data_IF_966608408753
#
_entry.id   IF_966608408753
#
_cell.length_a   1.000
_cell.length_b   1.000
_cell.length_c   1.000
_cell.angle_alpha   90.00
_cell.angle_beta   90.00
_cell.angle_gamma   90.00
#
_symmetry.space_group_name_H-M   'P 1'
#
loop_
_entity.id
_entity.type
_entity.pdbx_description
1 polymer ?
#
# COMPACT_ATOMS: atom_id res chain seq x y z
N UNK A 1 -7.24 -0.32 -13.22
CA UNK A 1 -6.98 1.55 -13.58
C UNK A 1 -5.63 1.21 -13.03
N UNK A 2 -4.47 0.57 -12.47
CA UNK A 2 -3.25 1.31 -12.35
C UNK A 2 -2.42 -0.02 -12.97
N UNK A 3 -0.78 0.69 -13.59
CA UNK A 3 -0.42 -0.16 -13.80
C UNK A 3 1.07 0.11 -12.81
N UNK A 4 1.96 -0.96 -13.00
CA UNK A 4 2.96 -1.35 -12.23
C UNK A 4 4.31 -1.27 -12.98
N UNK A 5 5.31 -0.69 -12.97
CA UNK A 5 6.44 -0.16 -13.81
C UNK A 5 7.90 -0.75 -12.63
N UNK A 6 8.74 -1.45 -12.72
CA UNK A 6 9.68 -1.77 -12.47
C UNK A 6 11.24 -1.38 -12.73
N UNK A 7 11.73 -1.09 -12.59
CA UNK A 7 13.35 -0.46 -12.52
C UNK A 7 14.33 -1.40 -12.42
N UNK A 8 15.57 -1.72 -13.26
CA UNK A 8 16.20 -2.31 -12.53
C UNK A 8 16.97 -2.00 -11.40
N UNK A 9 17.84 -2.83 -11.02
CA UNK A 9 18.74 -2.06 -9.53
C UNK A 9 19.94 -1.49 -10.31
N UNK A 10 20.14 -0.44 -9.71
CA UNK A 10 20.94 0.31 -9.84
C UNK A 10 21.85 0.96 -7.92
N UNK A 11 23.08 0.89 -8.22
CA UNK A 11 23.89 1.00 -6.99
C UNK A 11 24.10 3.26 -6.80
N UNK A 12 23.70 2.98 -5.31
CA UNK A 12 23.85 4.29 -4.82
C UNK A 12 25.33 5.18 -5.04
N UNK A 13 25.93 4.59 -5.95
CA UNK A 13 27.38 5.52 -6.24
C UNK A 13 27.61 6.46 -6.96
N UNK A 14 28.22 7.15 -7.14
CA UNK A 14 28.83 8.22 -7.90
C UNK A 14 27.26 9.04 -8.52
N UNK A 15 27.06 8.33 -10.15
CA UNK A 15 25.98 9.26 -10.46
C UNK A 15 24.65 8.22 -10.36
N UNK A 16 24.79 7.11 -10.14
CA UNK A 16 24.08 6.21 -10.03
C UNK A 16 22.31 6.44 -9.75
N UNK A 17 22.59 7.49 -8.50
CA UNK A 17 20.72 8.01 -8.63
C UNK A 17 20.12 9.15 -10.20
N UNK A 18 21.10 9.53 -10.29
CA UNK A 18 20.97 10.30 -11.79
C UNK A 18 20.30 8.89 -12.91
N UNK A 19 21.37 8.30 -12.97
CA UNK A 19 20.97 7.02 -13.97
C UNK A 19 19.72 6.61 -13.63
N UNK A 20 19.36 6.04 -12.19
CA UNK A 20 18.21 5.21 -11.90
C UNK A 20 17.12 6.36 -12.26
N UNK A 21 16.95 7.60 -12.23
CA UNK A 21 16.02 8.50 -12.75
C UNK A 21 15.27 8.65 -14.06
N UNK A 22 16.51 8.62 -14.73
CA UNK A 22 16.79 8.74 -16.16
C UNK A 22 15.89 7.58 -16.99
N UNK A 23 15.78 6.42 -15.98
CA UNK A 23 15.27 4.93 -16.23
C UNK A 23 14.16 4.86 -15.92
N UNK A 24 14.03 5.42 -14.70
CA UNK A 24 12.26 5.81 -14.22
C UNK A 24 11.69 6.19 -15.44
N UNK A 25 12.27 7.67 -15.42
CA UNK A 25 11.57 8.64 -16.68
C UNK A 25 11.36 8.32 -17.83
N UNK A 26 12.26 6.98 -18.38
CA UNK A 26 12.19 6.54 -20.10
C UNK A 26 10.47 5.55 -19.90
N UNK A 27 10.83 4.65 -19.10
CA UNK A 27 9.74 3.77 -18.28
C UNK A 27 8.40 4.20 -18.20
N UNK A 28 8.29 5.20 -17.70
CA UNK A 28 7.08 6.49 -17.78
C UNK A 28 6.72 7.15 -18.65
N UNK A 29 7.60 7.64 -19.81
CA UNK A 29 7.12 8.18 -21.03
C UNK A 29 7.19 6.90 -21.94
N UNK A 30 7.94 5.66 -21.71
CA UNK A 30 6.80 4.98 -22.73
C UNK A 30 5.29 4.71 -22.52
N UNK A 31 5.19 4.10 -21.34
CA UNK A 31 4.03 3.85 -20.49
C UNK A 31 2.87 4.82 -20.69
N UNK A 32 3.61 6.06 -20.95
CA UNK A 32 2.00 7.09 -21.43
C UNK A 32 1.97 6.92 -22.85
N UNK A 33 3.50 6.82 -23.42
CA UNK A 33 3.07 6.88 -25.13
C UNK A 33 1.98 5.73 -25.36
N UNK A 34 2.47 4.34 -24.96
CA UNK A 34 1.19 3.18 -25.28
C UNK A 34 -0.54 3.89 -24.95
N UNK A 35 -0.22 4.39 -23.76
CA UNK A 35 -1.61 4.67 -22.84
C UNK A 35 -2.69 5.58 -24.18
N UNK A 36 -1.56 6.89 -24.98
CA UNK A 36 -1.99 7.73 -25.49
C UNK A 36 -2.61 6.71 -26.30
N UNK A 37 -2.10 5.50 -27.16
CA UNK A 37 -2.54 4.64 -28.42
C UNK A 37 -3.73 4.35 -27.99
N UNK A 38 -4.50 3.93 -26.50
CA UNK A 38 -6.10 3.90 -26.62
C UNK A 38 -6.48 5.27 -26.19
N UNK A 39 -6.07 6.35 -25.57
CA UNK A 39 -6.75 7.60 -26.13
C UNK A 39 -6.64 7.47 -24.43
N UNK A 40 -6.12 6.97 -23.65
CA UNK A 40 -5.91 7.14 -21.80
C UNK A 40 -4.26 8.15 -21.60
N UNK A 41 -4.40 8.24 -20.60
CA UNK A 41 -3.22 9.42 -20.21
C UNK A 41 -2.39 8.62 -18.58
N UNK A 42 -1.37 8.71 -18.50
CA UNK A 42 -0.72 8.03 -17.03
C UNK A 42 -1.01 8.98 -16.34
N UNK A 43 -1.07 8.98 -14.99
CA UNK A 43 -1.60 10.13 -13.61
C UNK A 43 -0.84 9.81 -12.59
N UNK A 44 0.67 9.70 -11.94
CA UNK A 44 1.25 9.86 -10.82
C UNK A 44 0.55 10.80 -9.53
N UNK A 45 -0.74 9.17 -9.02
CA UNK A 45 -1.40 9.98 -8.15
C UNK A 45 -1.58 8.65 -6.82
N UNK A 46 -1.84 8.87 -5.66
CA UNK A 46 -1.81 7.72 -4.49
C UNK A 46 -3.38 6.83 -5.05
N UNK A 47 -4.87 7.55 -5.25
CA UNK A 47 -5.84 6.96 -5.33
C UNK A 47 -6.44 8.00 -6.56
N UNK A 48 -7.06 7.50 -7.56
CA UNK A 48 -7.76 8.03 -8.73
C UNK A 48 -8.73 8.83 -7.95
N UNK A 49 -8.85 10.06 -8.43
CA UNK A 49 -9.86 10.60 -7.68
C UNK A 49 -10.81 10.45 -8.20
N UNK A 50 -10.98 10.06 -9.71
CA UNK A 50 -12.72 9.88 -10.34
C UNK A 50 -12.86 8.18 -9.85
N UNK A 51 -12.29 7.81 -9.25
CA UNK A 51 -13.07 6.25 -8.47
C UNK A 51 -14.78 6.18 -8.10
N UNK A 52 -15.38 5.36 -8.78
CA UNK A 52 -16.95 5.75 -8.05
C UNK A 52 -16.92 4.21 -7.66
N UNK A 53 -18.12 4.00 -7.16
CA UNK A 53 -18.58 2.44 -6.39
C UNK A 53 -18.31 1.77 -7.31
N UNK A 54 -19.07 1.96 -8.49
CA UNK A 54 -19.32 1.02 -9.57
C UNK A 54 -18.06 0.73 -9.94
N UNK A 55 -16.78 1.04 -10.14
CA UNK A 55 -15.57 0.36 -10.36
C UNK A 55 -15.03 -0.31 -9.11
N UNK A 56 -15.85 -0.06 -8.19
CA UNK A 56 -15.12 -1.13 -7.15
C UNK A 56 -15.66 -2.46 -6.93
N UNK A 57 -16.46 -3.07 -8.31
CA UNK A 57 -16.38 -4.71 -8.84
C UNK A 57 -15.46 -5.75 -8.82
N UNK A 58 -15.91 -6.66 -8.56
CA UNK A 58 -15.00 -8.12 -8.40
C UNK A 58 -14.16 -8.11 -9.47
N UNK A 59 -14.90 -7.95 -10.73
CA UNK A 59 -14.11 -7.78 -12.32
C UNK A 59 -12.81 -6.74 -12.78
N UNK A 60 -12.96 -5.68 -11.95
CA UNK A 60 -11.47 -4.88 -11.74
C UNK A 60 -10.09 -5.57 -11.30
N UNK A 61 -10.17 -6.21 -10.70
CA UNK A 61 -8.95 -7.31 -9.78
C UNK A 61 -8.62 -7.91 -11.41
N UNK A 62 -7.00 -7.50 -11.08
CA UNK A 62 -6.19 -7.95 -11.89
C UNK A 62 -6.59 -9.98 -12.31
N UNK A 63 -6.41 -10.49 -13.38
CA UNK A 63 -7.20 -11.85 -13.12
C UNK A 63 -5.64 -12.80 -13.02
N UNK A 64 -5.18 -12.44 -11.88
CA UNK A 64 -4.10 -13.39 -11.19
C UNK A 64 -5.23 -13.90 -10.09
N UNK A 65 -4.71 -15.19 -9.58
CA UNK A 65 -5.09 -16.34 -8.69
C UNK A 65 -4.64 -15.96 -7.56
N UNK A 66 -3.43 -15.11 -7.36
CA UNK A 66 -2.65 -14.42 -5.64
C UNK A 66 -3.96 -13.72 -5.41
N UNK A 67 -4.29 -12.33 -6.35
CA UNK A 67 -5.63 -11.34 -5.56
C UNK A 67 -6.78 -12.32 -4.95
N UNK A 68 -7.41 -12.84 -5.74
CA UNK A 68 -8.39 -13.71 -5.57
C UNK A 68 -8.02 -14.56 -4.04
N UNK A 69 -6.93 -15.44 -4.38
CA UNK A 69 -6.60 -16.19 -3.11
C UNK A 69 -6.56 -15.22 -1.71
N UNK A 70 -5.81 -13.89 -1.76
CA UNK A 70 -5.42 -13.24 -0.39
C UNK A 70 -6.79 -12.22 -0.41
N UNK A 71 -7.40 -12.28 -1.49
CA UNK A 71 -8.92 -11.39 -0.91
C UNK A 71 -10.27 -12.77 0.09
N UNK A 72 -10.06 -13.83 -0.65
CA UNK A 72 -10.78 -14.93 0.49
C UNK A 72 -10.22 -14.89 1.55
N UNK A 73 -9.05 -15.29 1.70
CA UNK A 73 -8.19 -15.63 3.17
C UNK A 73 -8.18 -14.24 4.01
N UNK A 74 -8.59 -12.85 3.39
CA UNK A 74 -8.48 -11.93 4.54
C UNK A 74 -9.95 -11.95 4.85
N UNK A 75 -10.92 -11.65 3.91
CA UNK A 75 -12.78 -12.35 4.44
C UNK A 75 -12.68 -13.27 5.02
N UNK A 76 -12.14 -14.46 4.78
CA UNK A 76 -12.27 -15.80 5.54
C UNK A 76 -11.91 -15.58 7.36
N UNK A 77 -10.90 -14.94 7.75
CA UNK A 77 -9.98 -14.42 8.45
C UNK A 77 -11.04 -13.75 9.46
N UNK A 78 -11.43 -12.47 8.75
CA UNK A 78 -12.37 -11.56 9.57
C UNK A 78 -13.71 -11.81 9.73
N UNK A 79 -14.68 -13.13 9.11
CA UNK A 79 -15.66 -13.42 9.11
C UNK A 79 -16.79 -12.36 8.53
N UNK A 80 -17.05 -11.34 8.68
CA UNK A 80 -17.26 -10.44 8.18
C UNK A 80 -16.95 -9.27 6.60
N UNK A 81 -18.04 -8.79 6.19
CA UNK A 81 -17.09 -7.48 5.28
C UNK A 81 -16.37 -6.40 5.73
N UNK A 82 -15.28 -5.94 4.93
CA UNK A 82 -14.77 -4.93 5.64
C UNK A 82 -15.14 -3.59 5.53
N UNK A 83 -15.43 -2.95 6.56
CA UNK A 83 -16.02 -1.75 7.03
C UNK A 83 -15.00 -0.59 6.87
N UNK A 84 -14.98 0.12 6.01
CA UNK A 84 -14.13 1.74 5.80
C UNK A 84 -15.00 2.92 6.08
N UNK A 85 -14.24 3.53 7.36
CA UNK A 85 -14.66 4.44 8.01
C UNK A 85 -13.42 5.44 7.74
N UNK A 86 -13.49 6.53 7.40
CA UNK A 86 -12.70 7.53 7.69
C UNK A 86 -13.40 9.12 7.51
N UNK A 87 -12.92 9.31 8.93
CA UNK A 87 -13.14 11.39 9.28
C UNK A 87 -12.55 12.16 8.50
N UNK A 88 -12.51 12.78 8.01
CA UNK A 88 -11.47 13.91 7.18
C UNK A 88 -12.37 14.97 6.68
N UNK A 89 -11.61 15.30 5.85
CA UNK A 89 -12.28 16.86 5.64
C UNK A 89 -13.57 16.62 5.54
N UNK A 90 -14.14 15.88 4.70
CA UNK A 90 -15.66 15.15 4.89
C UNK A 90 -15.91 14.00 5.73
N UNK A 91 -16.79 12.89 5.51
CA UNK A 91 -16.70 11.49 5.75
C UNK A 91 -17.18 10.53 5.12
N UNK A 92 -16.61 9.73 4.92
CA UNK A 92 -16.81 8.41 4.12
C UNK A 92 -17.01 7.16 5.01
N UNK A 93 -18.34 6.48 4.83
CA UNK A 93 -18.88 5.72 5.70
C UNK A 93 -19.07 4.23 4.34
N UNK A 94 -18.58 2.89 3.73
CA UNK A 94 -18.77 2.55 3.24
C UNK A 94 -18.34 0.92 3.27
N UNK A 95 -18.79 -0.26 2.76
CA UNK A 95 -18.38 -1.64 3.10
C UNK A 95 -17.87 -2.24 2.41
N UNK A 96 -16.95 -2.94 2.32
CA UNK A 96 -16.29 -3.70 0.90
C UNK A 96 -16.43 -5.34 1.38
N UNK A 97 -16.69 -5.81 -0.16
CA UNK A 97 -16.50 -7.44 -0.25
C UNK A 97 -15.20 -8.19 -0.74
N UNK A 98 -14.54 -7.31 -1.09
CA UNK A 98 -13.32 -7.66 -1.28
C UNK A 98 -12.03 -6.83 -0.99
N UNK A 99 -10.65 -6.83 -1.43
CA UNK A 99 -9.58 -5.91 -1.37
C UNK A 99 -9.28 -5.15 -2.22
N UNK A 100 -10.74 -4.61 -2.82
CA UNK A 100 -10.33 -3.54 -3.67
C UNK A 100 -9.93 -2.25 -3.38
N UNK A 101 -10.57 -1.68 -2.51
CA UNK A 101 -10.58 -0.77 -1.66
C UNK A 101 -8.82 -0.74 -1.10
N UNK A 102 -7.33 -1.53 -1.01
CA UNK A 102 -6.47 -2.01 -0.66
C UNK A 102 -6.03 -1.66 -2.17
N UNK A 103 -6.39 -2.73 -3.19
CA UNK A 103 -5.78 -2.58 -4.46
C UNK A 103 -5.90 -1.07 -5.43
N UNK A 104 -6.72 -0.02 -4.72
CA UNK A 104 -6.67 1.35 -5.33
C UNK A 104 -5.87 2.32 -4.92
N UNK A 105 -4.96 1.77 -3.57
CA UNK A 105 -3.97 2.58 -3.59
C UNK A 105 -2.96 2.50 -4.27
N UNK A 106 -2.19 3.20 -5.29
CA UNK A 106 -1.00 3.26 -5.67
C UNK A 106 0.18 3.89 -5.03
N UNK A 107 1.53 3.50 -5.38
CA UNK A 107 2.69 3.75 -4.70
C UNK A 107 3.64 3.75 -5.26
N UNK A 108 4.81 4.20 -4.86
CA UNK A 108 6.46 4.05 -5.18
C UNK A 108 7.19 3.21 -4.04
N UNK A 109 7.64 2.20 -4.14
CA UNK A 109 8.23 1.35 -3.55
C UNK A 109 9.59 1.39 -3.89
N UNK A 110 10.46 1.67 -3.15
CA UNK A 110 12.07 1.62 -2.75
C UNK A 110 12.77 0.57 -2.18
N UNK A 111 13.39 0.04 -3.02
CA UNK A 111 13.76 -1.49 -2.67
C UNK A 111 15.35 -1.42 -2.38
N UNK A 112 15.78 -1.30 -1.32
CA UNK A 112 16.93 -1.01 -0.93
C UNK A 112 17.89 -2.39 -0.55
N UNK A 113 18.58 -2.61 -1.06
CA UNK A 113 19.44 -3.96 -0.74
C UNK A 113 20.75 -3.85 0.60
N UNK A 114 20.76 -4.46 1.70
CA UNK A 114 21.39 -4.59 2.91
C UNK A 114 21.62 -6.01 3.29
N UNK A 115 22.75 -6.19 3.81
CA UNK A 115 23.35 -7.58 4.97
C UNK A 115 22.05 -7.28 5.81
N UNK A 116 22.06 -8.52 5.84
CA UNK A 116 21.51 -8.93 7.50
C UNK A 116 22.02 -8.11 8.53
N UNK A 117 23.05 -7.66 8.77
CA UNK A 117 24.07 -7.34 9.90
C UNK A 117 23.58 -5.83 9.59
N UNK A 118 23.19 -5.03 8.63
CA UNK A 118 23.23 -4.11 8.14
C UNK A 118 21.62 -3.61 8.99
N UNK A 119 21.04 -4.55 8.43
CA UNK A 119 19.34 -4.49 8.18
C UNK A 119 18.81 -3.81 9.64
N UNK A 120 19.02 -3.85 10.45
CA UNK A 120 18.32 -3.09 11.69
C UNK A 120 18.67 -1.55 11.84
N UNK A 121 19.82 -1.34 11.40
CA UNK A 121 19.63 0.04 11.53
C UNK A 121 18.96 0.82 9.99
N UNK A 122 19.43 -0.12 8.65
CA UNK A 122 18.35 0.62 7.82
C UNK A 122 17.34 0.63 7.92
N UNK A 123 16.19 -0.27 8.98
CA UNK A 123 14.49 -0.88 8.92
C UNK A 123 14.90 0.27 10.39
N UNK A 124 15.65 0.82 11.15
CA UNK A 124 15.39 1.63 12.07
C UNK A 124 15.17 3.21 11.58
N UNK A 125 16.43 3.39 10.80
CA UNK A 125 16.61 4.46 10.03
C UNK A 125 14.86 4.87 9.05
N UNK A 126 14.71 3.99 8.16
CA UNK A 126 13.36 3.69 7.48
C UNK A 126 12.52 4.17 8.35
N UNK A 127 12.23 3.85 9.69
CA UNK A 127 11.15 4.40 10.67
C UNK A 127 10.98 5.40 11.38
N UNK A 128 12.90 6.45 11.19
CA UNK A 128 12.28 7.94 11.82
C UNK A 128 12.05 8.61 10.85
N UNK A 129 12.83 8.60 9.26
CA UNK A 129 12.46 9.29 8.37
C UNK A 129 10.92 9.28 7.67
N UNK A 130 10.40 7.95 7.93
CA UNK A 130 8.74 7.59 7.55
C UNK A 130 7.77 8.85 7.34
N UNK A 131 7.91 9.75 8.53
CA UNK A 131 7.27 10.69 8.91
C UNK A 131 7.37 11.88 7.76
N UNK A 132 8.60 11.71 7.22
CA UNK A 132 9.30 13.40 6.67
C UNK A 132 8.76 12.79 5.34
N UNK A 133 8.84 11.43 4.70
CA UNK A 133 8.97 10.77 3.53
C UNK A 133 6.94 11.28 3.07
N UNK A 134 6.06 10.81 4.21
CA UNK A 134 5.19 11.02 3.76
C UNK A 134 4.38 12.35 3.92
N UNK A 135 4.98 13.24 4.25
CA UNK A 135 4.85 14.97 4.21
C UNK A 135 5.24 15.22 2.68
N UNK A 136 6.09 14.82 2.58
CA UNK A 136 6.52 15.27 0.66
C UNK A 136 5.91 14.25 -0.41
N UNK A 137 5.42 13.35 -0.10
CA UNK A 137 4.93 12.25 -0.66
C UNK A 137 3.21 12.36 -0.69
N UNK A 138 2.43 12.54 0.28
CA UNK A 138 0.86 12.89 0.53
C UNK A 138 0.19 12.78 -0.96
N UNK A 139 -0.64 12.33 -1.38
CA UNK A 139 -0.98 12.33 -2.66
C UNK A 139 -2.23 11.76 -2.72
N UNK A 140 -2.98 11.72 -2.17
CA UNK A 140 -4.45 11.10 -1.86
C UNK A 140 -5.45 11.60 -1.52
N UNK A 141 -5.78 13.10 -1.23
CA UNK A 141 -6.89 13.67 -1.14
C UNK A 141 -8.27 13.10 -1.08
N UNK A 142 -8.66 12.21 -2.22
CA UNK A 142 -9.68 11.80 -2.51
C UNK A 142 -10.41 10.58 -2.77
N UNK A 143 -11.37 9.83 -2.07
CA UNK A 143 -11.79 8.66 -2.67
C UNK A 143 -13.56 8.49 -2.47
N UNK A 144 -13.76 8.00 -3.56
CA UNK A 144 -15.12 7.82 -4.20
C UNK A 144 -15.81 8.82 -3.86
N UNK A 145 -15.28 10.06 -5.01
CA UNK A 145 -16.17 11.52 -4.54
C UNK A 145 -15.94 12.53 -3.24
N UNK A 146 -15.04 11.59 -1.83
CA UNK A 146 -15.10 12.56 -0.77
C UNK A 146 -13.37 12.88 -0.94
N UNK A 147 -13.97 14.32 -0.23
CA UNK A 147 -12.52 14.75 0.41
C UNK A 147 -11.93 14.06 1.75
N UNK A 148 -10.90 13.59 1.94
CA UNK A 148 -10.82 13.14 3.10
C UNK A 148 -9.36 13.72 3.68
N UNK A 149 -8.24 12.55 4.07
CA UNK A 149 -7.17 12.95 4.39
C UNK A 149 -6.29 13.17 2.61
N UNK A 150 -4.96 14.03 3.42
CA UNK A 150 -3.79 14.41 2.27
C UNK A 150 -3.22 12.78 1.87
N UNK A 151 -3.37 12.18 2.99
CA UNK A 151 -2.63 10.98 2.45
C UNK A 151 -4.00 9.95 3.03
N UNK A 152 -5.17 9.73 2.43
CA UNK A 152 -5.99 8.65 2.81
C UNK A 152 -5.62 7.58 2.53
N UNK A 153 -4.63 6.93 1.93
CA UNK A 153 -4.02 5.52 1.46
C UNK A 153 -3.98 4.88 2.75
N UNK A 154 -3.26 6.03 3.61
CA UNK A 154 -2.95 5.19 5.50
C UNK A 154 -4.17 4.65 5.93
N UNK A 155 -5.30 5.40 6.44
CA UNK A 155 -6.47 4.68 7.11
C UNK A 155 -7.14 3.87 6.24
N UNK A 156 -6.96 3.79 4.66
CA UNK A 156 -7.83 2.99 3.77
C UNK A 156 -7.10 1.73 3.68
N UNK A 157 -5.64 1.57 3.33
CA UNK A 157 -4.74 0.84 3.54
C UNK A 157 -4.83 -0.16 4.92
N UNK A 158 -4.98 0.67 6.21
CA UNK A 158 -5.19 -0.33 7.56
C UNK A 158 -6.71 -0.58 7.35
N UNK A 159 -7.41 -0.08 7.08
CA UNK A 159 -8.78 -1.19 7.59
C UNK A 159 -8.87 -1.79 6.18
N UNK A 160 -8.57 -1.62 5.14
CA UNK A 160 -9.20 -2.61 3.84
C UNK A 160 -8.41 -3.92 4.24
N UNK A 161 -6.98 -4.30 5.11
CA UNK A 161 -5.97 -5.74 4.95
C UNK A 161 -6.31 -5.63 6.72
N UNK A 162 -7.20 -5.08 7.02
CA UNK A 162 -7.75 -5.54 9.06
C UNK A 162 -8.05 -7.00 8.83
N UNK A 163 -7.59 -7.92 9.44
CA UNK A 163 -8.16 -9.29 9.62
C UNK A 163 -8.96 -9.59 10.72
N UNK A 164 -9.09 -8.43 11.29
CA UNK A 164 -10.05 -8.45 13.30
C UNK A 164 -11.24 -8.22 12.82
N UNK A 165 -12.09 -8.91 13.08
CA UNK A 165 -13.35 -8.77 13.37
C UNK A 165 -13.68 -8.05 14.54
N UNK A 166 -14.48 -7.48 14.51
CA UNK A 166 -15.08 -6.36 15.49
C UNK A 166 -14.72 -6.38 17.28
N UNK A 167 -15.17 -7.51 17.07
CA UNK A 167 -15.11 -8.43 18.20
C UNK A 167 -13.35 -8.72 18.93
N UNK A 168 -12.66 -8.79 18.27
CA UNK A 168 -11.56 -8.66 18.26
C UNK A 168 -10.39 -7.44 18.53
N UNK A 169 -11.15 -6.73 17.84
CA UNK A 169 -10.29 -4.71 18.11
C UNK A 169 -11.08 -4.32 19.14
N UNK A 170 -12.02 -4.56 20.03
CA UNK A 170 -12.61 -4.69 21.10
C UNK A 170 -11.99 -5.38 22.17
N UNK A 171 -11.31 -6.47 22.07
CA UNK A 171 -10.60 -6.95 22.60
C UNK A 171 -9.03 -6.30 23.18
N UNK A 172 -8.77 -5.85 22.11
CA UNK A 172 -7.12 -4.69 22.09
C UNK A 172 -6.38 -6.28 21.59
N UNK A 173 -6.77 -6.86 20.59
CA UNK A 173 -6.07 -7.57 19.76
C UNK A 173 -5.02 -6.18 18.52
N UNK A 174 -4.26 -6.78 18.06
CA UNK A 174 -3.04 -6.02 17.68
C UNK A 174 -3.63 -6.13 15.97
N UNK A 175 -3.74 -4.82 15.35
CA UNK A 175 -4.12 -4.83 13.87
C UNK A 175 -2.41 -5.31 12.69
N UNK A 176 -2.62 -6.01 11.87
CA UNK A 176 -1.66 -6.44 11.36
C UNK A 176 -0.77 -5.06 10.60
N UNK A 177 -1.07 -4.26 10.25
CA UNK A 177 -0.51 -2.94 9.79
C UNK A 177 -0.22 -2.28 10.90
N UNK A 178 0.86 -2.14 11.47
CA UNK A 178 1.66 -1.15 12.08
C UNK A 178 3.18 -1.19 12.60
N UNK A 179 3.78 -0.08 13.41
CA UNK A 179 4.99 0.11 13.09
C UNK A 179 6.34 -1.13 14.16
N UNK A 180 5.53 -1.75 14.62
CA UNK A 180 6.18 -2.64 14.97
C UNK A 180 6.38 -2.21 16.96
N UNK A 181 7.31 -3.07 17.95
CA UNK A 181 6.99 -2.51 18.90
C UNK A 181 7.81 -2.22 19.89
N UNK A 182 9.07 -1.97 19.02
CA UNK A 182 10.41 -1.55 19.32
C UNK A 182 11.52 -1.40 18.18
N UNK A 183 12.56 -0.42 18.22
CA UNK A 183 13.62 -0.65 17.81
C UNK A 183 14.25 -2.08 17.33
N UNK A 184 14.81 -2.32 16.44
CA UNK A 184 15.28 -4.02 16.36
C UNK A 184 16.53 -3.89 16.01
N UNK A 185 17.09 -4.69 16.85
CA UNK A 185 18.06 -5.05 16.99
C UNK A 185 19.27 -6.30 15.42
N UNK A 186 18.06 -6.96 15.29
CA UNK A 186 18.42 -8.56 14.12
C UNK A 186 16.84 -8.25 13.12
N UNK A 187 17.63 -8.84 12.08
CA UNK A 187 16.19 -9.09 10.89
C UNK A 187 15.17 -10.00 11.87
N UNK A 188 15.84 -11.22 12.63
CA UNK A 188 14.60 -11.92 13.08
C UNK A 188 14.01 -11.67 13.92
N UNK A 189 13.97 -10.37 14.78
CA UNK A 189 13.35 -9.17 15.51
C UNK A 189 11.93 -9.50 14.66
N UNK A 190 12.16 -8.98 13.42
CA UNK A 190 10.70 -9.25 12.72
C UNK A 190 9.51 -10.10 12.48
N UNK A 191 10.40 -11.67 11.84
CA UNK A 191 10.08 -12.58 11.74
C UNK A 191 9.63 -13.24 13.62
N UNK A 192 10.68 -12.92 14.80
CA UNK A 192 9.45 -12.98 16.19
C UNK A 192 8.01 -12.57 16.16
N UNK A 193 8.17 -11.08 15.73
CA UNK A 193 6.88 -10.10 16.04
C UNK A 193 5.81 -10.99 15.21
N UNK A 194 5.93 -11.43 13.42
CA UNK A 194 4.77 -12.02 13.32
C UNK A 194 4.73 -13.39 13.86
N UNK A 195 5.53 -14.32 14.26
CA UNK A 195 4.70 -15.66 14.70
C UNK A 195 4.12 -15.72 15.72
N UNK A 196 4.53 -14.05 16.38
CA UNK A 196 4.07 -14.14 18.18
C UNK A 196 2.45 -13.61 17.92
N UNK A 197 2.12 -12.56 16.95
CA UNK A 197 1.14 -11.68 17.08
C UNK A 197 0.26 -12.25 15.41
N UNK A 198 0.65 -12.86 14.61
CA UNK A 198 -0.08 -12.77 13.58
C UNK A 198 -0.15 -14.65 13.11
N UNK A 199 -1.13 -15.14 12.53
CA UNK A 199 -1.49 -16.61 11.86
C UNK A 199 -0.88 -15.87 10.54
N UNK A 200 -0.78 -17.25 10.32
CA UNK A 200 -0.58 -16.96 8.71
C UNK A 200 -1.67 -17.48 7.86
N UNK A 201 -1.43 -15.94 6.70
CA UNK A 201 -2.41 -16.05 5.73
C UNK A 201 -2.57 -16.77 4.83
N UNK A 202 -1.28 -17.37 4.10
CA UNK A 202 -1.08 -18.03 3.01
C UNK A 202 0.17 -19.41 3.81
#
# INVERSE_FOLDING_TARGET
FNIEINVEPAKLRERGLTTFEESLRHSLNDAEAKSAEVGAHLVMIGILPTLQPGHMAPSAISANPRYSLLSEQILQARGEDIVISIDGDERLDTTADSILPEAACTSTQFHVQTSPEDFPEYWNASQVIAGVQLALAANSPYLLGKQLWRETRIPLFEQATDTRSEELKVQGVRPRVWFGERWITSVFDLFEENVRFFPALL
#
